data_IF_020963456297
#
_entry.id   IF_020963456297
#
_cell.length_a   1.000
_cell.length_b   1.000
_cell.length_c   1.000
_cell.angle_alpha   90.00
_cell.angle_beta   90.00
_cell.angle_gamma   90.00
#
_symmetry.space_group_name_H-M   'P 1'
#
loop_
_entity.id
_entity.type
_entity.pdbx_description
1 polymer ?
#
# COMPACT_ATOMS: atom_id res chain seq x y z
N UNK A 1 12.47 -7.59 -1.10
CA UNK A 1 10.94 -7.47 -0.18
C UNK A 1 10.68 -9.06 -0.12
N UNK A 2 10.73 -9.53 0.60
CA UNK A 2 10.54 -11.01 0.92
C UNK A 2 9.03 -11.46 0.76
N UNK A 3 8.06 -10.44 0.84
CA UNK A 3 6.46 -10.23 0.86
C UNK A 3 6.22 -10.12 -0.67
N UNK A 4 6.68 -9.35 -1.36
CA UNK A 4 6.31 -9.24 -2.89
C UNK A 4 6.22 -10.40 -3.50
N UNK A 5 5.39 -11.28 -3.93
CA UNK A 5 5.33 -12.44 -4.72
C UNK A 5 5.72 -12.43 -6.48
N UNK A 6 6.26 -11.26 -6.79
CA UNK A 6 6.51 -11.38 -7.89
C UNK A 6 7.35 -12.95 -8.04
N UNK A 7 7.39 -13.39 -9.26
CA UNK A 7 8.30 -14.01 -9.76
C UNK A 7 9.81 -13.73 -10.12
N UNK A 8 10.71 -14.41 -9.08
CA UNK A 8 12.27 -13.73 -9.35
C UNK A 8 12.68 -13.56 -10.86
N UNK A 9 12.04 -14.32 -11.52
CA UNK A 9 12.62 -13.78 -12.64
C UNK A 9 12.27 -12.75 -13.40
N UNK A 10 11.46 -11.03 -13.07
CA UNK A 10 11.15 -10.50 -13.79
C UNK A 10 12.33 -9.63 -13.24
N UNK A 11 12.96 -9.03 -14.25
CA UNK A 11 14.31 -7.85 -13.87
C UNK A 11 13.19 -6.49 -14.33
N UNK A 12 13.21 -6.12 -12.73
CA UNK A 12 12.22 -4.96 -12.11
C UNK A 12 13.51 -3.67 -12.28
N UNK A 13 13.98 -3.23 -13.48
CA UNK A 13 15.38 -2.01 -13.85
C UNK A 13 14.79 -1.81 -15.52
N UNK A 14 15.19 -0.22 -15.36
CA UNK A 14 15.32 0.21 -16.25
C UNK A 14 16.66 1.02 -16.55
N UNK A 15 17.47 1.29 -18.23
CA UNK A 15 18.20 1.87 -18.26
C UNK A 15 18.14 2.61 -19.05
N UNK A 16 18.52 4.20 -18.16
CA UNK A 16 17.99 5.81 -19.15
C UNK A 16 19.65 5.87 -19.65
N UNK A 17 19.64 6.59 -21.01
CA UNK A 17 20.55 7.36 -21.35
C UNK A 17 20.13 9.14 -21.25
N UNK A 18 21.22 10.13 -20.45
CA UNK A 18 20.46 11.21 -20.59
C UNK A 18 21.34 12.00 -21.81
N UNK A 19 20.47 12.82 -22.58
CA UNK A 19 21.29 13.75 -23.62
C UNK A 19 21.20 14.91 -23.51
N UNK A 20 22.26 15.89 -23.85
CA UNK A 20 22.31 17.13 -23.54
C UNK A 20 22.18 18.05 -24.76
N UNK A 21 22.76 19.30 -24.72
CA UNK A 21 23.44 19.78 -25.94
C UNK A 21 24.91 19.71 -25.95
N UNK A 22 26.00 20.04 -26.94
CA UNK A 22 26.82 19.85 -27.60
C UNK A 22 28.12 20.02 -26.29
N UNK A 23 27.37 20.97 -25.16
CA UNK A 23 28.79 20.95 -24.40
C UNK A 23 28.59 20.09 -23.30
N UNK A 24 27.31 19.00 -23.17
CA UNK A 24 27.45 18.36 -22.19
C UNK A 24 26.13 18.89 -20.86
N UNK A 25 25.24 19.92 -21.15
CA UNK A 25 24.54 20.58 -20.26
C UNK A 25 23.15 20.18 -20.60
N UNK A 26 22.07 19.96 -19.97
CA UNK A 26 20.87 20.47 -19.60
C UNK A 26 20.53 21.31 -21.07
N UNK A 27 19.50 20.30 -21.69
CA UNK A 27 18.42 21.17 -22.95
C UNK A 27 17.48 20.43 -23.08
N UNK A 28 16.62 20.95 -23.76
CA UNK A 28 15.48 20.71 -24.64
C UNK A 28 15.62 19.46 -25.13
N UNK A 29 14.49 18.71 -25.91
CA UNK A 29 14.84 17.70 -26.45
C UNK A 29 15.03 18.22 -27.98
N UNK A 30 16.22 17.82 -28.68
CA UNK A 30 16.90 18.01 -30.04
C UNK A 30 17.66 16.63 -30.62
N UNK A 31 17.17 16.56 -32.07
CA UNK A 31 18.13 15.31 -32.81
C UNK A 31 19.58 15.65 -32.69
N UNK A 32 20.20 16.81 -32.19
CA UNK A 32 21.64 17.06 -32.20
C UNK A 32 21.74 16.96 -30.90
N UNK A 33 21.44 16.39 -30.01
CA UNK A 33 21.68 16.21 -28.41
C UNK A 33 22.60 15.01 -28.13
N UNK A 34 23.37 15.16 -27.71
CA UNK A 34 24.72 14.18 -27.17
C UNK A 34 24.54 13.90 -25.87
N UNK A 35 24.85 12.40 -25.91
CA UNK A 35 24.82 11.74 -24.35
C UNK A 35 25.66 12.53 -23.47
N UNK A 36 24.88 12.84 -21.97
CA UNK A 36 26.51 13.65 -21.33
C UNK A 36 26.88 12.63 -20.58
N UNK A 37 27.97 13.04 -20.70
CA UNK A 37 29.18 12.31 -19.52
C UNK A 37 29.03 12.52 -18.24
N UNK A 38 28.76 11.77 -17.61
CA UNK A 38 28.86 12.11 -16.02
C UNK A 38 29.77 12.18 -15.59
N UNK A 39 30.20 13.57 -14.51
CA UNK A 39 31.15 13.40 -13.37
C UNK A 39 32.03 12.71 -13.07
N UNK A 40 30.81 11.93 -12.17
CA UNK A 40 31.32 10.74 -11.06
C UNK A 40 30.48 9.17 -12.02
N UNK A 41 30.59 8.22 -11.96
CA UNK A 41 30.54 6.94 -12.07
C UNK A 41 30.64 6.24 -10.72
N UNK A 42 29.46 6.09 -10.39
CA UNK A 42 29.32 4.56 -9.21
C UNK A 42 30.02 3.43 -9.96
N UNK A 43 30.80 2.68 -9.14
CA UNK A 43 31.39 1.11 -9.16
C UNK A 43 30.45 0.50 -8.89
N UNK A 44 30.28 -0.59 -10.14
CA UNK A 44 29.43 -1.99 -10.07
C UNK A 44 30.20 -3.16 -9.54
N UNK A 45 29.92 -3.56 -8.29
CA UNK A 45 30.97 -4.64 -7.55
C UNK A 45 30.49 -5.82 -8.56
N UNK A 46 31.04 -6.73 -9.21
CA UNK A 46 30.54 -8.36 -9.88
C UNK A 46 30.88 -9.67 -8.45
N UNK A 47 31.31 -9.26 -7.22
CA UNK A 47 31.41 -9.91 -6.61
C UNK A 47 30.22 -11.09 -5.61
N UNK A 48 29.28 -10.24 -6.09
CA UNK A 48 27.84 -10.72 -5.02
C UNK A 48 27.73 -9.83 -3.76
N UNK A 49 26.99 -10.66 -3.19
CA UNK A 49 26.58 -10.47 -1.78
C UNK A 49 26.47 -11.93 -0.64
N UNK A 50 26.98 -11.28 0.48
CA UNK A 50 26.71 -12.41 1.31
C UNK A 50 26.25 -12.12 2.65
N UNK A 51 25.41 -13.55 3.31
CA UNK A 51 24.62 -13.10 4.28
C UNK A 51 25.59 -12.16 5.44
N UNK A 52 24.87 -11.13 6.11
CA UNK A 52 25.69 -10.62 6.87
C UNK A 52 25.55 -9.41 6.19
N UNK A 53 26.61 -9.01 4.92
CA UNK A 53 27.05 -8.23 4.57
C UNK A 53 26.25 -7.07 4.65
N UNK A 54 26.41 -5.40 4.54
CA UNK A 54 25.69 -4.05 4.61
C UNK A 54 25.12 -4.39 3.48
N UNK A 55 23.43 -3.76 3.96
CA UNK A 55 22.81 -3.09 2.76
C UNK A 55 22.14 -1.89 3.17
N UNK A 56 21.68 -1.35 2.28
CA UNK A 56 20.57 0.09 2.59
C UNK A 56 20.08 0.40 1.53
N UNK A 57 18.84 0.74 2.03
CA UNK A 57 17.75 1.09 0.62
C UNK A 57 17.95 2.92 1.15
N UNK A 58 18.19 3.36 0.16
CA UNK A 58 17.35 4.97 -0.49
C UNK A 58 16.29 5.22 -0.96
N UNK A 59 15.39 5.62 -0.06
CA UNK A 59 14.18 5.81 0.09
C UNK A 59 13.07 5.73 0.95
N UNK A 60 11.92 5.98 0.37
CA UNK A 60 10.58 6.00 1.70
C UNK A 60 9.92 4.74 1.59
N UNK A 61 10.13 3.51 2.50
CA UNK A 61 9.90 2.23 2.78
C UNK A 61 7.83 2.54 2.15
N UNK A 62 7.15 2.17 2.01
CA UNK A 62 5.99 1.97 2.55
C UNK A 62 5.69 1.33 3.71
N UNK A 63 4.01 1.36 4.08
CA UNK A 63 3.82 1.26 6.01
C UNK A 63 4.30 -0.45 6.34
N UNK A 64 4.26 -0.48 7.15
CA UNK A 64 4.62 -1.58 7.66
C UNK A 64 3.82 -1.61 9.21
N UNK A 65 2.86 -2.59 9.51
CA UNK A 65 2.55 -2.51 10.95
C UNK A 65 3.32 -3.99 11.73
N UNK A 66 4.42 -2.92 12.36
CA UNK A 66 4.86 -4.48 13.24
C UNK A 66 4.88 -4.53 14.41
N UNK A 67 3.89 -3.93 15.23
CA UNK A 67 3.83 -3.65 16.60
C UNK A 67 1.95 -3.69 16.45
N UNK A 68 1.48 -4.88 15.74
CA UNK A 68 -0.11 -4.95 15.96
C UNK A 68 -0.31 -6.05 16.99
N UNK A 69 -1.15 -5.46 17.82
CA UNK A 69 -1.73 -6.39 18.73
C UNK A 69 -2.55 -8.07 18.16
N UNK A 70 -2.60 -8.62 19.36
CA UNK A 70 -3.56 -9.89 18.33
C UNK A 70 -4.92 -9.89 17.68
N UNK A 71 -5.47 -8.84 18.71
CA UNK A 71 -6.89 -8.38 18.11
C UNK A 71 -6.75 -7.79 16.75
N UNK A 72 -5.50 -6.87 16.30
CA UNK A 72 -5.48 -6.26 14.87
C UNK A 72 -5.29 -7.05 14.01
N UNK A 73 -4.36 -7.88 14.44
CA UNK A 73 -4.03 -9.29 13.05
C UNK A 73 -5.40 -9.85 13.41
N UNK A 74 -6.10 -10.30 13.93
CA UNK A 74 -7.17 -11.21 14.13
C UNK A 74 -8.43 -10.64 12.83
N UNK A 75 -8.74 -8.80 13.28
CA UNK A 75 -9.49 -8.02 12.61
C UNK A 75 -8.97 -8.28 11.18
N UNK A 76 -7.54 -8.21 10.73
CA UNK A 76 -6.87 -8.16 9.35
C UNK A 76 -7.48 -9.36 8.61
N UNK A 77 -7.03 -10.96 8.63
CA UNK A 77 -6.98 -11.84 9.13
C UNK A 77 -8.44 -12.49 8.10
N UNK A 78 -9.10 -12.00 9.41
CA UNK A 78 -10.67 -12.50 9.62
C UNK A 78 -12.02 -11.80 8.83
N UNK A 79 -11.35 -10.40 8.83
CA UNK A 79 -12.23 -8.88 8.86
C UNK A 79 -11.79 -8.53 7.74
N UNK A 80 -10.78 -7.58 7.53
CA UNK A 80 -10.43 -7.03 6.21
C UNK A 80 -9.90 -7.35 5.31
N UNK A 81 -8.87 -8.36 5.17
CA UNK A 81 -8.67 -9.25 4.33
C UNK A 81 -9.21 -10.24 2.99
N UNK A 82 -10.10 -10.73 3.42
CA UNK A 82 -11.01 -11.78 3.12
C UNK A 82 -11.90 -10.98 2.19
N UNK A 83 -12.29 -9.44 2.52
CA UNK A 83 -13.45 -8.59 1.64
C UNK A 83 -12.77 -8.03 0.69
N UNK A 84 -11.15 -7.54 1.10
CA UNK A 84 -10.37 -6.85 0.11
C UNK A 84 -9.71 -8.11 -1.45
N UNK A 85 -9.62 -9.24 -0.84
CA UNK A 85 -9.59 -10.19 -2.03
C UNK A 85 -10.48 -10.42 -2.65
N UNK A 86 -11.90 -10.78 -1.65
CA UNK A 86 -12.88 -11.09 -2.62
C UNK A 86 -13.74 -9.96 -3.94
N UNK A 87 -13.63 -8.71 -3.01
CA UNK A 87 -14.06 -7.46 -4.08
C UNK A 87 -13.27 -7.30 -4.95
N UNK A 88 -11.90 -7.71 -4.93
CA UNK A 88 -10.95 -7.22 -6.27
C UNK A 88 -10.53 -8.31 -7.13
N UNK A 89 -10.69 -10.30 -6.35
CA UNK A 89 -10.91 -10.95 -7.72
C UNK A 89 -12.24 -10.95 -8.29
N UNK A 90 -13.53 -10.50 -8.00
CA UNK A 90 -13.97 -10.71 -8.56
C UNK A 90 -14.95 -9.07 -9.80
N UNK A 91 -13.77 -8.67 -9.55
CA UNK A 91 -13.84 -7.25 -9.91
C UNK A 91 -12.41 -7.60 -11.21
N UNK A 92 -11.60 -8.35 -10.74
CA UNK A 92 -10.11 -8.84 -12.51
C UNK A 92 -10.80 -9.88 -13.03
N UNK A 93 -11.36 -10.39 -12.90
CA UNK A 93 -12.32 -11.91 -13.36
C UNK A 93 -13.50 -10.72 -14.69
N UNK A 94 -13.65 -9.91 -14.40
CA UNK A 94 -14.53 -9.14 -15.11
C UNK A 94 -13.87 -8.13 -15.75
N UNK A 95 -12.95 -7.65 -15.41
CA UNK A 95 -12.17 -6.93 -16.49
C UNK A 95 -11.39 -7.86 -17.44
N UNK A 96 -10.79 -8.89 -16.94
CA UNK A 96 -10.44 -10.15 -17.63
C UNK A 96 -10.96 -10.49 -18.92
N UNK A 97 -11.70 -11.20 -18.58
CA UNK A 97 -13.08 -11.09 -19.95
C UNK A 97 -13.24 -10.05 -20.75
N UNK A 98 -12.95 -8.96 -20.47
CA UNK A 98 -12.81 -7.92 -21.25
C UNK A 98 -11.83 -7.74 -22.47
N UNK A 99 -10.75 -7.93 -20.82
CA UNK A 99 -9.32 -7.55 -22.01
C UNK A 99 -9.28 -8.76 -23.00
N UNK A 100 -9.48 -9.44 -22.60
CA UNK A 100 -9.36 -10.97 -23.61
C UNK A 100 -10.17 -11.13 -24.85
N UNK A 101 -10.88 -10.55 -24.99
CA UNK A 101 -12.18 -10.00 -25.59
C UNK A 101 -11.59 -8.84 -26.72
N UNK A 102 -11.13 -8.03 -26.51
CA UNK A 102 -10.40 -6.60 -27.17
C UNK A 102 -9.31 -6.07 -26.48
N UNK A 103 -8.35 -6.33 -27.86
CA UNK A 103 -6.74 -5.66 -27.08
C UNK A 103 -7.14 -4.00 -26.76
N UNK A 104 -7.66 -3.05 -27.18
CA UNK A 104 -7.69 -1.56 -27.10
C UNK A 104 -8.27 -1.90 -25.51
N UNK A 105 -9.04 -2.71 -25.02
CA UNK A 105 -9.56 -2.66 -23.49
C UNK A 105 -8.56 -2.53 -22.89
N UNK A 106 -7.79 -4.02 -23.47
CA UNK A 106 -6.60 -4.86 -22.92
C UNK A 106 -5.62 -3.25 -22.81
N UNK A 107 -5.22 -3.02 -23.90
CA UNK A 107 -3.57 -1.89 -23.67
C UNK A 107 -4.64 -1.03 -22.39
N UNK A 108 -5.71 -0.16 -22.48
CA UNK A 108 -6.32 0.88 -21.36
C UNK A 108 -6.38 0.69 -20.31
N UNK A 109 -6.78 -0.87 -20.12
CA UNK A 109 -6.90 -1.36 -18.87
C UNK A 109 -5.45 -1.76 -17.59
N UNK A 110 -5.03 -2.00 -18.11
CA UNK A 110 -3.62 -3.08 -18.21
C UNK A 110 -2.79 -2.64 -16.71
N UNK A 111 -2.65 -1.12 -17.04
CA UNK A 111 -2.29 -1.08 -15.65
C UNK A 111 -3.04 -1.16 -14.51
N UNK A 112 -4.37 -0.69 -14.29
CA UNK A 112 -5.42 -0.74 -13.47
C UNK A 112 -5.24 -2.10 -13.21
N UNK A 113 -5.32 -2.91 -13.55
CA UNK A 113 -5.64 -4.63 -13.54
C UNK A 113 -4.40 -4.79 -12.59
N UNK A 114 -3.34 -4.67 -13.40
CA UNK A 114 -2.06 -4.87 -12.14
C UNK A 114 -1.69 -4.45 -11.25
N UNK A 115 -2.52 -3.21 -11.05
CA UNK A 115 -2.79 -2.72 -9.46
C UNK A 115 -3.74 -3.33 -8.46
N UNK A 116 -4.76 -3.33 -9.32
CA UNK A 116 -5.66 -4.51 -8.34
C UNK A 116 -5.12 -5.45 -7.81
N UNK A 117 -4.58 -6.19 -8.57
CA UNK A 117 -3.96 -7.81 -9.16
C UNK A 117 -3.09 -7.78 -7.62
N UNK A 118 -2.32 -6.55 -8.04
CA UNK A 118 -1.19 -6.77 -6.93
C UNK A 118 -1.40 -6.42 -5.88
N UNK A 119 -2.22 -5.52 -5.07
CA UNK A 119 -3.23 -5.49 -4.16
C UNK A 119 -3.89 -6.87 -3.61
N UNK A 120 -5.01 -7.67 -4.35
CA UNK A 120 -5.13 -8.71 -4.16
C UNK A 120 -4.47 -9.64 -3.82
N UNK A 121 -3.71 -10.06 -4.05
CA UNK A 121 -2.43 -11.20 -4.17
C UNK A 121 -1.82 -10.46 -3.02
N UNK A 122 -1.47 -9.65 -2.39
CA UNK A 122 -0.85 -9.10 -1.33
C UNK A 122 -1.39 -9.26 -0.29
N UNK A 123 -3.14 -8.88 -0.05
CA UNK A 123 -4.27 -9.65 0.69
C UNK A 123 -4.29 -11.03 0.81
N UNK A 124 -4.02 -11.76 0.26
CA UNK A 124 -4.22 -13.50 -0.01
C UNK A 124 -3.00 -13.85 0.91
N UNK A 125 -1.81 -13.35 0.28
CA UNK A 125 -0.43 -14.16 0.56
C UNK A 125 -0.15 -13.52 1.93
N UNK A 126 -0.73 -12.14 2.60
CA UNK A 126 -0.54 -12.45 3.71
C UNK A 126 -1.04 -12.66 4.66
N UNK A 127 -2.72 -13.42 4.71
CA UNK A 127 -3.55 -14.57 4.97
C UNK A 127 -3.00 -15.53 4.90
N UNK A 128 -2.37 -15.69 4.25
CA UNK A 128 -1.58 -16.94 4.49
C UNK A 128 -0.36 -16.99 5.14
N UNK A 129 0.43 -16.04 5.10
CA UNK A 129 1.74 -15.99 6.07
C UNK A 129 0.84 -16.16 7.63
N UNK A 130 0.08 -14.89 7.72
CA UNK A 130 -0.22 -15.11 8.95
C UNK A 130 -0.93 -16.04 10.04
N UNK A 131 -1.70 -17.20 8.79
CA UNK A 131 -1.93 -18.54 9.47
C UNK A 131 -0.82 -19.37 9.77
N UNK A 132 0.02 -19.34 8.44
CA UNK A 132 1.11 -20.19 8.54
C UNK A 132 2.12 -20.17 9.71
N UNK A 133 2.52 -19.00 10.35
CA UNK A 133 3.45 -19.01 10.97
C UNK A 133 2.95 -18.17 12.60
N UNK A 134 1.28 -18.31 12.44
CA UNK A 134 0.72 -17.96 13.60
C UNK A 134 0.47 -17.32 14.39
N UNK A 135 0.62 -16.14 13.37
CA UNK A 135 0.93 -14.45 14.17
C UNK A 135 0.40 -14.19 15.48
N UNK A 136 -1.42 -14.47 15.41
CA UNK A 136 -2.43 -14.36 16.48
C UNK A 136 -1.50 -14.66 17.53
N UNK A 137 -1.22 -16.24 17.65
CA UNK A 137 -0.49 -17.16 18.67
C UNK A 137 0.57 -16.26 19.66
N UNK A 138 1.30 -15.67 18.36
CA UNK A 138 2.41 -15.33 18.55
C UNK A 138 2.15 -14.22 19.44
N UNK A 139 1.68 -12.83 19.21
CA UNK A 139 0.94 -11.62 19.56
C UNK A 139 0.23 -11.80 20.72
N UNK A 140 -0.64 -13.21 20.94
CA UNK A 140 -1.17 -13.50 22.53
C UNK A 140 -0.22 -13.63 23.51
N UNK A 141 0.91 -14.76 22.97
CA UNK A 141 2.10 -14.85 23.90
C UNK A 141 2.73 -13.67 24.57
N UNK A 142 3.14 -12.83 23.58
CA UNK A 142 3.29 -11.39 24.19
C UNK A 142 2.38 -10.47 24.91
N UNK A 143 1.16 -10.30 24.68
CA UNK A 143 0.24 -10.45 25.18
C UNK A 143 0.28 -10.54 26.94
N UNK A 144 0.01 -12.30 26.81
CA UNK A 144 -0.04 -13.06 27.97
C UNK A 144 0.88 -12.59 28.99
N UNK A 145 2.36 -12.35 28.17
CA UNK A 145 4.06 -11.81 29.55
C UNK A 145 3.60 -10.55 29.66
N UNK A 146 3.22 -9.73 28.82
CA UNK A 146 2.30 -8.07 29.47
C UNK A 146 1.41 -8.20 30.67
N UNK A 147 0.45 -8.78 30.67
CA UNK A 147 -0.41 -9.50 31.81
C UNK A 147 -0.05 -10.05 33.18
N UNK A 148 0.86 -10.88 32.87
CA UNK A 148 1.52 -11.35 34.02
C UNK A 148 2.61 -10.56 34.64
N UNK A 149 3.42 -9.19 33.48
CA UNK A 149 4.16 -8.08 34.51
C UNK A 149 2.82 -7.21 34.96
N UNK A 150 1.79 -6.85 34.11
CA UNK A 150 0.72 -6.24 34.73
C UNK A 150 0.21 -6.77 36.40
N UNK A 151 0.30 -7.77 36.43
CA UNK A 151 -0.37 -8.75 37.62
C UNK A 151 0.95 -8.65 38.72
N UNK A 152 1.76 -8.37 38.33
CA UNK A 152 2.88 -8.51 39.63
C UNK A 152 3.28 -7.48 40.28
N UNK A 153 2.39 -6.42 39.74
CA UNK A 153 2.26 -5.39 40.37
C UNK A 153 1.17 -4.29 40.76
N UNK A 154 0.39 -3.96 41.86
CA UNK A 154 -0.39 -3.51 42.27
C UNK A 154 -0.68 -1.48 41.53
N UNK A 155 0.28 -1.34 41.41
CA UNK A 155 0.35 0.21 41.02
C UNK A 155 0.15 -0.02 39.58
N UNK A 156 1.00 -1.34 38.63
CA UNK A 156 0.87 -1.77 37.50
C UNK A 156 -0.91 -2.01 37.22
N UNK A 157 -1.24 -2.82 38.06
CA UNK A 157 -2.62 -3.20 37.80
C UNK A 157 -3.87 -2.43 37.55
N UNK A 158 -3.11 -1.26 38.98
CA UNK A 158 -4.55 -0.17 38.73
C UNK A 158 -4.34 0.72 37.91
N UNK A 159 -3.29 0.69 36.73
CA UNK A 159 -3.06 1.83 35.92
C UNK A 159 -3.46 0.80 34.60
N UNK A 160 -3.28 -0.51 34.89
CA UNK A 160 -3.03 -1.01 33.12
C UNK A 160 -4.20 -2.81 33.07
N UNK A 161 -4.50 -2.80 34.23
CA UNK A 161 -5.64 -4.05 34.62
C UNK A 161 -6.53 -4.37 33.55
N UNK A 162 -7.00 -3.53 33.05
CA UNK A 162 -8.12 -3.40 31.64
C UNK A 162 -7.47 -2.99 30.28
N UNK A 163 -6.51 -3.20 30.23
CA UNK A 163 -6.02 -2.89 29.14
C UNK A 163 -6.50 -3.66 28.05
N UNK A 164 -6.05 -5.02 28.10
CA UNK A 164 -6.10 -6.14 27.23
C UNK A 164 -7.71 -6.51 27.10
N UNK A 165 -8.45 -6.04 28.44
CA UNK A 165 -9.61 -6.80 27.79
C UNK A 165 -10.51 -5.79 27.38
N UNK A 166 -10.26 -4.43 27.54
CA UNK A 166 -10.71 -2.99 26.83
C UNK A 166 -10.33 -3.05 25.26
N UNK A 167 -8.79 -3.26 25.14
CA UNK A 167 -8.36 -4.20 23.83
C UNK A 167 -9.51 -4.69 22.96
N UNK A 168 -9.52 -5.41 23.23
CA UNK A 168 -10.30 -7.00 22.71
C UNK A 168 -11.88 -6.72 22.47
N UNK A 169 -12.46 -5.86 23.70
CA UNK A 169 -13.85 -5.38 23.77
C UNK A 169 -13.68 -4.40 22.83
N UNK A 170 -13.02 -3.83 22.44
CA UNK A 170 -13.47 -2.19 21.04
C UNK A 170 -13.18 -3.18 19.75
N UNK A 171 -12.31 -3.91 19.66
CA UNK A 171 -11.77 -4.88 18.22
C UNK A 171 -13.07 -5.38 18.41
N UNK A 172 -13.94 -6.54 19.06
CA UNK A 172 -14.88 -7.01 18.68
C UNK A 172 -16.30 -5.88 18.58
N UNK A 173 -16.43 -5.37 19.13
CA UNK A 173 -17.62 -4.17 19.18
C UNK A 173 -17.63 -3.37 17.66
N UNK A 174 -16.42 -2.95 17.24
CA UNK A 174 -16.33 -2.50 15.85
C UNK A 174 -16.07 -3.53 14.77
N UNK A 175 -15.85 -5.01 14.55
CA UNK A 175 -15.74 -5.71 13.79
C UNK A 175 -17.00 -5.54 12.82
N UNK A 176 -18.46 -5.63 12.72
CA UNK A 176 -18.95 -5.21 11.31
C UNK A 176 -19.07 -3.78 10.90
N UNK A 177 -18.84 -3.26 11.51
CA UNK A 177 -18.58 -1.48 10.93
C UNK A 177 -17.17 -1.56 10.45
N UNK A 178 -16.01 -2.46 10.89
CA UNK A 178 -14.74 -2.22 9.70
C UNK A 178 -14.92 -2.74 8.76
N UNK A 179 -16.14 -4.25 8.64
CA UNK A 179 -16.38 -5.01 7.23
C UNK A 179 -17.25 -4.52 6.45
N UNK A 180 -18.68 -3.56 7.10
CA UNK A 180 -19.10 -2.73 6.08
C UNK A 180 -18.62 -1.65 5.60
N UNK A 181 -17.56 -0.75 6.15
CA UNK A 181 -16.70 0.02 5.67
C UNK A 181 -15.82 -0.60 4.70
N UNK A 182 -14.92 -1.25 4.86
CA UNK A 182 -14.57 -2.27 4.00
C UNK A 182 -14.66 -2.47 2.82
N UNK A 183 -15.95 -3.12 2.71
CA UNK A 183 -16.84 -3.61 1.51
C UNK A 183 -17.08 -2.25 0.89
N UNK A 184 -18.04 -1.11 1.31
CA UNK A 184 -18.29 0.07 0.86
C UNK A 184 -16.85 1.01 -0.25
N UNK A 185 -16.30 0.62 0.66
CA UNK A 185 -14.43 1.56 0.04
C UNK A 185 -13.99 0.46 -1.44
N UNK A 186 -14.16 -0.87 -1.39
CA UNK A 186 -13.77 -1.78 -2.39
C UNK A 186 -14.75 -2.12 -3.46
N UNK A 187 -16.19 -1.97 -3.19
CA UNK A 187 -17.24 -1.79 -4.26
C UNK A 187 -17.76 -0.94 -4.67
N UNK A 188 -17.76 0.43 -4.02
CA UNK A 188 -18.54 1.75 -4.16
C UNK A 188 -17.25 2.64 -4.51
N UNK A 189 -16.46 2.80 -3.78
CA UNK A 189 -15.33 4.13 -4.13
C UNK A 189 -14.52 3.89 -4.58
N UNK A 190 -13.73 2.78 -4.82
CA UNK A 190 -12.13 2.73 -5.39
C UNK A 190 -12.38 1.85 -6.60
N UNK A 191 -13.67 1.30 -7.03
CA UNK A 191 -13.62 0.42 -8.41
C UNK A 191 -13.98 1.92 -9.86
N UNK A 192 -14.95 2.82 -9.18
CA UNK A 192 -15.04 3.82 -10.28
C UNK A 192 -14.23 5.33 -10.03
N UNK A 193 -13.95 5.62 -10.96
CA UNK A 193 -12.95 7.26 -11.02
C UNK A 193 -14.14 8.59 -10.93
N UNK A 194 -15.08 8.22 -11.19
CA UNK A 194 -16.30 9.14 -11.00
C UNK A 194 -16.68 9.31 -9.25
N UNK A 195 -16.06 8.10 -8.49
CA UNK A 195 -16.55 7.83 -7.30
C UNK A 195 -15.51 8.27 -6.42
N UNK A 196 -14.41 8.14 -6.81
CA UNK A 196 -13.37 8.18 -6.15
C UNK A 196 -13.21 10.12 -6.37
N UNK A 197 -13.50 10.18 -7.37
CA UNK A 197 -13.20 11.55 -7.16
C UNK A 197 -14.32 12.59 -6.79
N UNK A 198 -15.56 11.86 -6.19
CA UNK A 198 -16.57 13.10 -5.37
C UNK A 198 -16.49 12.42 -4.56
N UNK A 199 -15.72 11.42 -4.05
CA UNK A 199 -15.35 11.13 -2.08
C UNK A 199 -14.64 12.10 -1.96
N UNK A 200 -13.51 12.47 -2.99
CA UNK A 200 -12.31 13.49 -2.83
C UNK A 200 -13.08 14.31 -2.74
N UNK A 201 -14.21 14.97 -3.49
CA UNK A 201 -14.71 16.37 -3.61
C UNK A 201 -15.25 16.68 -2.07
N UNK A 202 -16.47 15.17 -1.65
CA UNK A 202 -17.01 15.54 -0.61
C UNK A 202 -16.02 15.85 0.93
N UNK A 203 -14.86 15.22 0.69
CA UNK A 203 -13.98 15.24 2.10
C UNK A 203 -13.49 16.63 1.82
N UNK A 204 -13.19 17.35 0.58
CA UNK A 204 -12.45 18.52 -0.05
C UNK A 204 -13.57 19.64 0.97
N UNK A 205 -15.02 19.64 0.54
CA UNK A 205 -15.72 20.16 1.06
C UNK A 205 -16.01 20.42 2.66
N UNK A 206 -16.40 18.66 2.95
CA UNK A 206 -16.38 18.86 4.69
C UNK A 206 -15.37 19.54 5.31
N UNK A 207 -14.02 19.62 4.90
CA UNK A 207 -12.76 20.26 5.54
C UNK A 207 -12.96 21.31 5.76
N UNK A 208 -13.36 22.38 4.31
CA UNK A 208 -13.33 23.85 4.14
C UNK A 208 -14.48 24.43 4.97
N UNK A 209 -15.74 23.28 5.61
CA UNK A 209 -17.01 23.82 6.31
C UNK A 209 -16.12 23.52 7.53
N UNK A 210 -15.83 22.50 8.19
CA UNK A 210 -15.35 22.73 9.32
C UNK A 210 -14.20 23.62 9.62
N UNK A 211 -13.09 23.80 8.79
CA UNK A 211 -11.93 24.19 8.72
C UNK A 211 -11.53 25.63 8.53
N UNK A 212 -12.49 26.21 7.40
CA UNK A 212 -11.91 26.72 6.73
C UNK A 212 -11.45 26.84 5.65
N UNK A 213 -11.72 27.68 4.31
CA UNK A 213 -11.39 27.92 2.90
C UNK A 213 -9.46 27.42 3.21
N UNK A 214 -9.53 28.53 4.35
CA UNK A 214 -7.77 28.56 4.30
C UNK A 214 -7.19 27.22 4.55
N UNK A 215 -7.85 26.34 4.74
CA UNK A 215 -7.29 24.54 5.11
C UNK A 215 -7.16 24.39 3.83
N UNK A 216 -7.59 24.58 2.60
CA UNK A 216 -7.44 24.03 1.50
C UNK A 216 -6.96 24.76 0.20
N UNK A 217 -6.26 25.95 0.65
CA UNK A 217 -5.30 26.61 -0.05
C UNK A 217 -4.65 26.20 -0.50
N UNK A 218 -3.63 25.72 -0.12
CA UNK A 218 -2.28 24.25 -0.68
C UNK A 218 -2.75 23.55 -1.19
N UNK A 219 -3.88 22.80 -1.31
CA UNK A 219 -3.81 21.38 -2.10
C UNK A 219 -3.91 21.99 -3.49
N UNK A 220 -2.94 22.10 -4.62
CA UNK A 220 -3.17 22.35 -5.91
C UNK A 220 -4.08 21.67 -6.67
N UNK A 221 -4.61 21.84 -7.54
CA UNK A 221 -5.42 21.55 -8.26
C UNK A 221 -5.26 20.61 -8.99
N UNK A 222 -3.82 20.52 -9.22
CA UNK A 222 -3.10 19.36 -9.91
C UNK A 222 -3.36 18.08 -9.43
N UNK A 223 -3.67 18.27 -8.49
CA UNK A 223 -3.79 16.64 -7.72
C UNK A 223 -5.08 16.20 -7.73
N UNK A 224 -5.74 17.15 -8.10
CA UNK A 224 -7.77 16.75 -8.59
C UNK A 224 -7.87 16.61 -10.05
N UNK A 225 -6.82 17.03 -10.88
CA UNK A 225 -7.12 17.11 -12.31
C UNK A 225 -6.13 15.73 -13.28
N UNK A 226 -4.99 15.17 -12.65
CA UNK A 226 -3.81 14.32 -12.78
C UNK A 226 -4.56 12.84 -13.27
N UNK A 227 -5.70 12.65 -12.90
CA UNK A 227 -6.25 11.57 -13.34
C UNK A 227 -6.62 11.24 -14.43
N UNK A 228 -6.55 12.43 -15.26
CA UNK A 228 -7.01 12.40 -16.82
C UNK A 228 -6.24 12.93 -17.54
N UNK A 229 -5.22 13.15 -17.50
CA UNK A 229 -4.11 13.33 -18.20
C UNK A 229 -3.39 11.94 -18.86
N UNK A 230 -3.39 11.04 -18.15
CA UNK A 230 -2.56 9.63 -18.75
C UNK A 230 -3.63 8.71 -19.16
N UNK A 231 -5.32 9.31 -19.75
CA UNK A 231 -6.19 8.67 -20.35
C UNK A 231 -5.67 9.14 -21.68
N UNK A 232 -5.51 10.27 -22.15
CA UNK A 232 -5.24 10.49 -23.82
C UNK A 232 -4.15 10.78 -24.14
#
# INVERSE_FOLDING_TARGET
>A
DVYKRQPQHKGDFALYRVYGDAKGRPAAYSENNVPITPRKVLNVSTSGIHDGDYAMVIGFPGRTNRYMSSQAVREKEHVTNPVVIKARRDRLDIMLRHMEADPDVRLMYSDKYFNISNYADYAKWENICLRRYDVIGIRAAEEARLAAWIDADPARRAEYGDLLANLKKGYEARAEAVREKCYYQETWIRPSDVMMTANRLGTLVDRMQRDGIASVQDLSLIHISEPTRHSL
#
